data_IF_321125020153
#
_entry.id   IF_321125020153
#
_cell.length_a   1.000
_cell.length_b   1.000
_cell.length_c   1.000
_cell.angle_alpha   90.00
_cell.angle_beta   90.00
_cell.angle_gamma   90.00
#
_symmetry.space_group_name_H-M   'P 1'
#
loop_
_entity.id
_entity.type
_entity.pdbx_description
1 polymer ?
#
# COMPACT_ATOMS: atom_id res chain seq x y z
N UNK A 1 -9.10 7.33 -26.31
CA UNK A 1 -9.00 6.42 -25.21
C UNK A 1 -8.01 5.13 -25.19
N UNK A 2 -6.29 5.22 -24.98
CA UNK A 2 -5.51 4.73 -24.88
C UNK A 2 -5.95 3.30 -23.71
N UNK A 3 -6.71 2.52 -24.07
CA UNK A 3 -6.86 1.55 -23.03
C UNK A 3 -6.08 0.47 -22.32
N UNK A 4 -5.49 0.83 -21.11
CA UNK A 4 -4.55 0.28 -20.31
C UNK A 4 -5.20 -1.06 -20.07
N UNK A 5 -4.90 -1.83 -21.49
CA UNK A 5 -5.71 -3.33 -21.52
C UNK A 5 -3.96 -4.31 -20.73
N UNK A 6 -2.95 -3.58 -20.08
CA UNK A 6 -1.45 -4.47 -19.48
C UNK A 6 -1.27 -3.58 -18.53
N UNK A 7 -2.03 -3.41 -17.25
CA UNK A 7 -1.32 -3.10 -15.68
C UNK A 7 -1.02 -4.25 -15.03
N UNK A 8 -0.26 -4.09 -13.81
CA UNK A 8 -0.07 -5.21 -13.18
C UNK A 8 -0.44 -4.37 -11.73
N UNK A 9 -0.84 -5.41 -10.79
CA UNK A 9 -1.14 -5.12 -9.61
C UNK A 9 0.40 -5.00 -8.58
N UNK A 10 0.14 -3.83 -7.17
CA UNK A 10 1.62 -3.81 -6.95
C UNK A 10 2.73 -4.97 -6.13
N UNK A 11 1.79 -6.42 -6.29
CA UNK A 11 2.20 -7.19 -5.92
C UNK A 11 2.91 -7.81 -7.58
N UNK A 12 2.43 -7.57 -8.30
CA UNK A 12 2.88 -8.04 -9.71
C UNK A 12 3.62 -7.23 -10.37
N UNK A 13 3.92 -6.29 -9.70
CA UNK A 13 4.78 -5.03 -9.89
C UNK A 13 6.64 -5.95 -8.96
N UNK A 14 6.31 -6.14 -7.85
CA UNK A 14 7.41 -6.45 -7.01
C UNK A 14 7.62 -8.03 -7.58
N UNK A 15 6.53 -8.93 -7.91
CA UNK A 15 7.22 -10.22 -8.90
C UNK A 15 8.19 -10.23 -10.06
N UNK A 16 7.48 -9.03 -10.94
CA UNK A 16 8.68 -8.61 -12.20
C UNK A 16 9.86 -8.12 -11.56
N UNK A 17 10.20 -7.57 -10.50
CA UNK A 17 11.29 -6.72 -9.70
C UNK A 17 12.06 -8.07 -9.41
N UNK A 18 11.62 -8.89 -8.82
CA UNK A 18 11.93 -10.32 -8.10
C UNK A 18 12.68 -11.57 -9.46
N UNK A 19 11.93 -10.96 -10.56
CA UNK A 19 12.37 -12.29 -11.67
C UNK A 19 13.27 -11.40 -12.71
N UNK A 20 13.21 -10.00 -13.09
CA UNK A 20 14.05 -9.87 -13.57
C UNK A 20 14.77 -8.64 -13.35
N UNK A 21 14.40 -7.79 -12.13
CA UNK A 21 15.09 -6.91 -11.86
C UNK A 21 16.68 -6.50 -11.62
N UNK A 22 17.18 -7.36 -11.52
CA UNK A 22 18.70 -7.52 -11.64
C UNK A 22 19.26 -7.66 -13.56
N UNK A 23 18.65 -8.11 -14.19
CA UNK A 23 18.98 -7.55 -15.77
C UNK A 23 18.05 -5.98 -16.20
N UNK A 24 16.91 -6.16 -15.88
CA UNK A 24 16.33 -4.81 -16.26
C UNK A 24 15.76 -3.81 -15.06
N UNK A 25 15.73 -3.01 -15.50
CA UNK A 25 15.43 -1.66 -14.54
C UNK A 25 13.97 -1.22 -15.11
N UNK A 26 12.85 -1.36 -14.03
CA UNK A 26 11.59 -1.23 -14.44
C UNK A 26 11.51 0.38 -13.83
N UNK A 27 10.33 0.92 -14.75
CA UNK A 27 10.10 1.99 -14.34
C UNK A 27 7.92 1.84 -14.28
N UNK A 28 7.66 1.91 -12.86
CA UNK A 28 6.19 2.06 -12.32
C UNK A 28 5.68 3.28 -12.88
N UNK A 29 4.89 3.15 -13.81
CA UNK A 29 4.12 4.03 -13.40
C UNK A 29 2.46 4.37 -13.17
N UNK A 30 1.96 4.99 -12.60
CA UNK A 30 0.52 4.88 -11.85
C UNK A 30 0.09 6.28 -11.43
N UNK A 31 -1.75 6.39 -10.59
CA UNK A 31 -1.73 7.30 -10.47
C UNK A 31 -1.07 8.32 -9.30
N UNK A 32 -1.40 9.39 -8.79
CA UNK A 32 -0.52 9.58 -7.54
C UNK A 32 -1.46 8.46 -6.36
N UNK A 33 -0.64 8.42 -5.14
CA UNK A 33 -1.02 7.97 -3.84
C UNK A 33 -1.53 6.28 -3.92
N UNK A 34 -0.94 5.43 -4.63
CA UNK A 34 -1.48 4.16 -4.80
C UNK A 34 -0.61 3.54 -4.22
N UNK A 35 0.46 3.53 -3.47
CA UNK A 35 1.27 2.56 -2.85
C UNK A 35 2.12 2.10 -4.12
N UNK A 36 2.55 3.43 -4.65
CA UNK A 36 4.35 2.36 -5.49
C UNK A 36 5.34 2.56 -4.76
N UNK A 37 5.86 3.17 -3.44
CA UNK A 37 6.85 3.21 -3.16
C UNK A 37 7.09 1.78 -1.78
N UNK A 38 5.49 1.09 -1.90
CA UNK A 38 5.65 -0.14 -1.22
C UNK A 38 6.27 -1.20 -1.82
N UNK A 39 6.28 -1.38 -2.86
CA UNK A 39 6.15 -2.20 -3.76
C UNK A 39 8.33 -2.41 -3.85
N UNK A 40 9.18 -1.10 -3.39
CA UNK A 40 10.46 -1.31 -2.46
C UNK A 40 9.83 -1.81 -1.20
N UNK A 41 9.15 -1.36 -0.12
CA UNK A 41 9.19 -2.07 0.83
C UNK A 41 8.96 -3.40 1.41
N UNK A 42 8.54 -4.05 0.43
CA UNK A 42 7.72 -5.20 -0.42
C UNK A 42 9.34 -6.01 -0.22
N UNK A 43 10.12 -5.62 -1.28
CA UNK A 43 11.21 -6.12 -1.47
C UNK A 43 12.35 -6.66 -0.31
N UNK A 44 12.34 -4.86 0.26
CA UNK A 44 13.30 -4.79 1.66
C UNK A 44 12.69 -6.18 2.40
N UNK A 45 11.18 -6.51 2.62
CA UNK A 45 10.84 -7.43 3.68
C UNK A 45 11.35 -8.52 3.22
N UNK A 46 10.99 -8.65 2.07
CA UNK A 46 11.43 -9.98 0.90
C UNK A 46 13.03 -10.49 0.81
N UNK A 47 13.81 -9.48 0.44
CA UNK A 47 15.56 -9.94 1.31
C UNK A 47 15.80 -9.61 2.25
N UNK A 48 15.64 -9.35 3.43
CA UNK A 48 16.08 -8.75 4.64
C UNK A 48 17.34 -8.41 4.28
N UNK A 49 18.42 -8.69 5.42
CA UNK A 49 19.55 -8.45 5.46
C UNK A 49 20.73 -8.61 4.21
N UNK A 50 20.04 -9.58 3.50
CA UNK A 50 20.98 -9.88 2.04
C UNK A 50 21.46 -8.77 1.01
N UNK A 51 20.90 -7.36 1.26
CA UNK A 51 21.10 -6.21 0.38
C UNK A 51 20.88 -4.73 1.09
N UNK A 52 21.54 -4.04 0.55
CA UNK A 52 21.49 -2.50 1.09
C UNK A 52 20.03 -1.97 0.50
N UNK A 53 19.47 -1.36 1.17
CA UNK A 53 18.34 -0.20 0.34
C UNK A 53 18.31 1.50 0.39
N UNK A 54 18.12 1.74 -0.64
CA UNK A 54 17.86 3.27 -0.96
C UNK A 54 16.93 3.69 -1.79
N UNK A 55 15.79 4.59 -0.96
CA UNK A 55 15.02 5.04 -2.02
C UNK A 55 15.78 6.95 -2.19
N UNK A 56 15.36 7.15 -3.12
CA UNK A 56 16.26 8.55 -3.79
C UNK A 56 14.73 9.29 -4.34
N UNK A 57 14.57 10.16 -3.98
CA UNK A 57 13.36 11.28 -3.86
C UNK A 57 14.00 12.65 -5.00
N UNK A 58 13.96 11.87 -6.46
CA UNK A 58 14.21 12.41 -7.60
C UNK A 58 13.97 14.28 -7.75
N UNK A 59 12.93 14.44 -6.80
CA UNK A 59 12.33 16.07 -6.97
C UNK A 59 12.98 16.59 -6.30
N UNK A 60 13.87 16.37 -5.57
CA UNK A 60 15.27 16.99 -4.81
C UNK A 60 16.34 17.28 -5.62
N UNK A 61 16.98 16.29 -6.20
CA UNK A 61 18.15 15.61 -6.64
C UNK A 61 19.06 16.95 -7.62
N UNK A 62 19.93 17.19 -7.43
CA UNK A 62 20.82 17.58 -8.56
C UNK A 62 21.47 17.42 -9.09
N UNK A 63 22.59 17.52 -10.35
CA UNK A 63 23.17 17.01 -10.53
C UNK A 63 24.62 16.16 -10.01
N UNK A 64 24.63 17.40 -8.69
CA UNK A 64 25.76 17.30 -7.64
C UNK A 64 25.41 16.02 -6.92
N UNK A 65 24.39 16.04 -6.69
CA UNK A 65 24.01 14.52 -5.87
C UNK A 65 24.15 13.24 -6.17
N UNK A 66 24.00 13.26 -7.64
CA UNK A 66 24.47 12.42 -8.18
C UNK A 66 26.30 11.66 -8.38
N UNK A 67 27.00 12.91 -9.03
CA UNK A 67 28.20 12.97 -9.02
C UNK A 67 29.18 13.91 -8.89
N UNK A 68 30.08 14.19 -7.87
CA UNK A 68 30.87 15.45 -8.02
C UNK A 68 32.24 15.01 -8.77
N UNK A 69 32.52 15.72 -9.42
CA UNK A 69 33.93 15.69 -10.04
C UNK A 69 34.95 16.56 -8.77
N UNK A 70 35.66 15.48 -8.75
CA UNK A 70 37.41 15.59 -8.38
C UNK A 70 38.75 15.13 -9.03
N UNK A 71 39.61 16.50 -8.45
CA UNK A 71 40.84 16.17 -9.30
C UNK A 71 41.36 15.23 -8.30
N UNK A 72 42.03 14.03 -8.97
CA UNK A 72 42.77 13.28 -8.16
C UNK A 72 44.48 12.98 -8.92
N UNK A 73 45.28 12.81 -8.47
CA UNK A 73 46.73 12.68 -8.95
C UNK A 73 46.66 11.12 -9.77
N UNK A 74 46.84 10.58 -10.65
CA UNK A 74 47.05 9.38 -11.31
C UNK A 74 47.96 9.13 -12.27
N UNK A 75 49.28 8.51 -11.75
CA UNK A 75 50.17 8.13 -12.64
C UNK A 75 50.80 9.63 -12.71
N UNK A 76 51.14 10.42 -12.19
CA UNK A 76 52.16 11.67 -12.39
C UNK A 76 51.05 12.59 -12.88
N UNK A 77 49.58 12.40 -13.20
CA UNK A 77 48.55 13.37 -14.26
C UNK A 77 47.98 13.72 -13.41
N UNK A 78 47.09 15.02 -12.93
CA UNK A 78 45.98 15.32 -12.57
C UNK A 78 44.64 14.99 -13.67
N UNK A 79 43.55 14.25 -13.14
CA UNK A 79 42.93 13.55 -13.41
C UNK A 79 41.55 13.73 -12.48
N UNK A 80 40.67 13.87 -13.85
CA UNK A 80 39.10 14.53 -13.00
C UNK A 80 38.21 12.80 -12.76
N UNK A 81 38.00 12.42 -12.04
CA UNK A 81 37.46 11.71 -11.64
C UNK A 81 35.66 11.99 -10.81
N UNK A 82 34.53 10.63 -11.23
CA UNK A 82 33.48 11.62 -10.78
C UNK A 82 33.21 10.28 -9.57
N UNK A 83 33.10 11.03 -8.64
CA UNK A 83 32.81 10.12 -7.33
C UNK A 83 31.17 10.21 -6.71
N UNK A 84 30.67 9.39 -6.73
CA UNK A 84 29.06 8.60 -6.67
C UNK A 84 28.56 9.42 -5.38
N UNK A 85 27.65 9.55 -5.24
CA UNK A 85 26.71 9.58 -3.32
C UNK A 85 27.22 8.52 -3.16
N UNK A 86 27.14 8.59 -1.59
CA UNK A 86 27.54 7.27 -1.37
C UNK A 86 25.67 6.45 -0.88
N UNK A 87 24.67 7.24 -0.61
CA UNK A 87 23.52 6.84 -1.18
C UNK A 87 22.98 5.73 -1.98
N UNK A 88 23.94 5.70 -3.26
CA UNK A 88 23.85 4.94 -4.42
C UNK A 88 24.41 3.76 -4.38
N UNK A 89 25.00 3.60 -2.89
CA UNK A 89 25.45 2.30 -2.62
C UNK A 89 26.87 1.67 -3.19
N UNK A 90 27.24 2.33 -4.06
CA UNK A 90 28.96 1.88 -5.21
C UNK A 90 30.19 1.41 -4.09
N UNK A 91 30.30 2.11 -3.32
CA UNK A 91 31.10 1.38 -2.31
C UNK A 91 30.75 0.56 -1.39
N UNK A 92 29.79 -0.17 -1.94
CA UNK A 92 29.39 -0.84 -0.56
C UNK A 92 29.45 -2.62 -1.08
N UNK A 93 29.96 -3.70 -0.53
CA UNK A 93 30.10 -4.74 -0.62
C UNK A 93 28.63 -6.11 -1.25
N UNK A 94 27.98 -5.00 -0.66
CA UNK A 94 26.63 -6.14 -0.54
C UNK A 94 25.67 -5.51 -1.93
N UNK A 95 24.98 -6.52 -2.48
CA UNK A 95 24.10 -6.08 -3.89
C UNK A 95 22.89 -4.89 -3.08
N UNK A 96 22.59 -4.09 -3.95
CA UNK A 96 21.88 -2.80 -3.54
C UNK A 96 20.73 -3.17 -4.37
N UNK A 97 19.62 -2.85 -3.39
CA UNK A 97 17.98 -1.78 -3.58
C UNK A 97 17.73 -0.83 -3.96
N UNK A 98 18.02 -0.42 -4.87
CA UNK A 98 17.95 1.35 -5.53
C UNK A 98 16.49 1.55 -5.76
N UNK A 99 15.32 2.62 -5.41
CA UNK A 99 14.51 3.10 -5.87
C UNK A 99 14.95 4.45 -6.31
N UNK A 100 14.43 5.10 -7.68
CA UNK A 100 14.36 5.96 -7.82
C UNK A 100 12.72 6.97 -8.03
N UNK A 101 12.68 7.38 -7.18
CA UNK A 101 10.95 7.59 -6.66
C UNK A 101 10.78 8.99 -7.44
N UNK A 102 9.54 9.40 -8.38
CA UNK A 102 9.34 10.35 -9.13
C UNK A 102 10.31 11.05 -9.86
N UNK A 103 10.82 10.04 -10.92
CA UNK A 103 11.67 9.93 -11.80
C UNK A 103 11.53 10.76 -12.83
N UNK A 104 10.25 11.05 -13.17
CA UNK A 104 9.60 11.71 -14.61
C UNK A 104 9.84 13.32 -13.97
N UNK A 105 9.42 13.54 -12.48
CA UNK A 105 10.26 15.25 -11.84
C UNK A 105 11.41 15.90 -12.03
N UNK A 106 12.42 14.56 -12.20
CA UNK A 106 13.66 14.98 -12.07
C UNK A 106 14.35 16.07 -13.20
N UNK A 107 15.26 17.40 -12.71
CA UNK A 107 15.53 18.26 -13.96
C UNK A 107 16.64 17.32 -14.89
N UNK A 108 16.30 17.54 -16.27
CA UNK A 108 17.11 17.23 -17.32
C UNK A 108 18.46 16.65 -17.02
N UNK A 109 19.35 17.32 -16.20
CA UNK A 109 20.41 17.22 -15.93
C UNK A 109 20.51 16.18 -15.20
N UNK A 110 19.31 15.84 -14.29
CA UNK A 110 20.12 14.57 -13.26
C UNK A 110 19.67 14.14 -14.19
N UNK A 111 18.26 14.10 -14.67
CA UNK A 111 18.16 12.41 -15.41
C UNK A 111 18.93 12.21 -16.39
N UNK A 112 20.09 12.59 -17.04
CA UNK A 112 21.33 12.68 -17.65
C UNK A 112 22.44 11.30 -17.25
N UNK A 113 22.10 12.18 -15.45
CA UNK A 113 23.28 11.46 -14.22
C UNK A 113 23.01 10.23 -14.10
N UNK A 114 21.19 10.03 -13.71
CA UNK A 114 21.06 8.89 -13.29
C UNK A 114 20.77 7.67 -14.58
N UNK A 115 20.55 7.92 -15.87
CA UNK A 115 20.61 6.95 -16.81
C UNK A 115 21.55 5.83 -16.87
N UNK A 116 23.24 6.10 -16.80
CA UNK A 116 24.04 5.13 -16.70
C UNK A 116 23.63 4.20 -15.30
N UNK A 117 22.88 4.33 -14.32
CA UNK A 117 22.69 3.75 -13.77
C UNK A 117 21.56 2.72 -13.60
N UNK A 118 20.57 3.39 -14.46
CA UNK A 118 19.50 2.84 -14.64
C UNK A 118 19.95 1.39 -15.44
N UNK A 119 20.90 2.18 -16.56
CA UNK A 119 20.65 0.94 -18.09
C UNK A 119 21.99 -0.25 -17.53
N UNK A 120 23.17 0.32 -16.68
CA UNK A 120 24.23 -0.31 -16.34
C UNK A 120 24.73 -0.79 -15.19
N UNK A 121 23.61 -0.50 -14.39
CA UNK A 121 24.22 0.10 -12.92
C UNK A 121 25.19 0.44 -12.69
N UNK A 122 26.00 1.98 -13.25
CA UNK A 122 27.58 2.36 -13.49
C UNK A 122 27.13 3.62 -13.05
N UNK A 123 28.11 4.16 -12.43
CA UNK A 123 28.61 5.52 -12.38
C UNK A 123 29.78 6.00 -12.44
N UNK A 124 30.44 6.39 -13.78
CA UNK A 124 31.08 6.66 -14.31
C UNK A 124 32.33 5.40 -14.39
N UNK A 125 33.45 5.56 -13.64
CA UNK A 125 34.22 4.28 -13.50
C UNK A 125 33.60 3.02 -12.00
N UNK A 126 32.67 3.50 -11.28
CA UNK A 126 32.26 2.96 -10.60
C UNK A 126 30.87 2.21 -10.90
N UNK A 127 30.85 0.11 -10.14
CA UNK A 127 29.50 -0.61 -10.22
C UNK A 127 28.86 -0.87 -9.10
N UNK A 128 27.91 -1.30 -9.47
CA UNK A 128 27.11 -1.13 -8.15
C UNK A 128 27.69 -2.88 -7.97
N UNK A 129 27.56 -3.51 -6.95
CA UNK A 129 27.63 -4.64 -6.61
C UNK A 129 26.55 -5.59 -6.94
N UNK A 130 27.41 -6.56 -7.93
CA UNK A 130 26.89 -7.61 -8.57
C UNK A 130 25.61 -8.54 -7.91
N UNK A 131 24.23 -8.36 -8.48
CA UNK A 131 23.01 -8.65 -7.93
C UNK A 131 22.33 -7.66 -7.48
N UNK A 132 22.32 -6.35 -7.51
CA UNK A 132 21.87 -5.17 -7.49
C UNK A 132 20.66 -4.72 -8.50
N UNK A 133 19.74 -4.55 -7.52
CA UNK A 133 18.50 -4.11 -8.31
C UNK A 133 18.34 -2.67 -8.34
N UNK A 134 17.91 -1.94 -9.45
CA UNK A 134 17.00 -0.53 -9.85
C UNK A 134 16.09 -0.32 -9.99
N UNK A 135 15.15 -0.07 -9.34
CA UNK A 135 13.75 0.19 -10.13
C UNK A 135 13.58 1.96 -10.52
N UNK A 136 12.24 2.46 -11.25
CA UNK A 136 11.77 3.68 -10.98
C UNK A 136 10.24 3.87 -10.31
N UNK A 137 10.07 4.87 -10.31
CA UNK A 137 8.62 5.21 -10.04
C UNK A 137 8.40 6.53 -10.94
N UNK A 138 6.97 6.76 -11.39
CA UNK A 138 6.36 7.89 -12.03
C UNK A 138 5.04 7.82 -11.86
N UNK A 139 4.47 9.36 -11.56
CA UNK A 139 3.20 9.42 -11.71
C UNK A 139 2.57 9.17 -13.55
N UNK A 140 1.64 9.10 -13.46
CA UNK A 140 0.70 9.40 -15.07
C UNK A 140 0.74 10.52 -15.62
N UNK A 141 1.24 11.04 -16.73
CA UNK A 141 1.42 12.03 -17.24
C UNK A 141 -0.30 13.00 -17.54
N UNK A 142 -0.76 12.15 -17.61
CA UNK A 142 -2.22 12.93 -17.58
C UNK A 142 -2.42 13.35 -15.58
N UNK A 143 -1.72 13.32 -14.79
CA UNK A 143 -1.82 13.60 -13.62
C UNK A 143 -1.20 15.41 -13.74
N UNK A 144 -0.84 15.60 -14.53
CA UNK A 144 -0.74 17.37 -14.91
C UNK A 144 0.74 17.61 -14.59
N UNK A 145 1.72 16.53 -14.36
CA UNK A 145 2.66 16.49 -13.67
C UNK A 145 3.63 15.69 -15.28
N UNK A 146 4.45 17.04 -15.95
CA UNK A 146 5.03 16.71 -17.22
C UNK A 146 6.20 15.68 -16.91
N UNK A 147 5.70 14.26 -17.55
CA UNK A 147 6.57 13.01 -17.93
C UNK A 147 7.66 13.98 -18.58
N UNK A 148 9.04 14.34 -18.03
CA UNK A 148 10.34 14.73 -18.64
C UNK A 148 10.74 13.88 -19.15
N UNK A 149 10.98 12.64 -19.42
CA UNK A 149 11.29 11.09 -20.10
C UNK A 149 11.10 11.31 -21.72
N UNK A 150 12.07 11.66 -22.14
CA UNK A 150 12.27 12.08 -23.75
C UNK A 150 12.10 10.41 -24.35
N UNK A 151 11.78 10.22 -25.33
CA UNK A 151 11.77 8.90 -25.84
C UNK A 151 13.52 7.67 -25.96
N UNK A 152 14.30 8.52 -25.77
CA UNK A 152 15.96 7.62 -25.93
C UNK A 152 16.09 7.25 -24.25
N UNK A 153 15.56 8.12 -23.37
CA UNK A 153 15.72 7.82 -22.03
C UNK A 153 14.32 6.78 -21.71
N UNK A 154 13.32 6.93 -22.10
CA UNK A 154 12.47 5.83 -21.88
C UNK A 154 12.69 4.18 -22.38
N UNK A 155 13.28 4.25 -23.69
CA UNK A 155 13.92 3.07 -23.79
C UNK A 155 15.11 2.30 -23.03
N UNK A 156 15.29 3.34 -21.91
CA UNK A 156 16.62 2.88 -21.49
C UNK A 156 15.58 1.68 -19.97
N UNK A 157 14.60 1.38 -19.73
CA UNK A 157 13.52 1.18 -18.75
C UNK A 157 12.03 0.52 -19.42
N UNK A 158 11.80 -0.82 -18.16
CA UNK A 158 10.68 -1.42 -19.08
C UNK A 158 9.72 -0.82 -18.22
N UNK A 159 8.82 -0.19 -18.74
CA UNK A 159 7.80 0.73 -18.57
C UNK A 159 5.98 0.28 -17.97
N UNK A 160 6.00 -0.27 -17.04
CA UNK A 160 4.95 -0.90 -16.63
C UNK A 160 4.03 0.11 -15.62
N UNK A 161 2.50 -0.25 -16.13
CA UNK A 161 1.54 1.01 -15.54
C UNK A 161 0.64 -0.26 -14.20
N UNK A 162 1.06 0.75 -13.10
CA UNK A 162 0.88 -0.22 -12.23
C UNK A 162 -0.41 0.39 -12.23
N UNK A 163 -2.03 -0.62 -11.58
CA UNK A 163 -3.48 -0.32 -11.50
C UNK A 163 -3.54 0.22 -9.97
N UNK A 164 -4.23 1.22 -9.55
CA UNK A 164 -4.63 1.80 -8.50
C UNK A 164 -5.67 0.38 -7.99
N UNK A 165 -4.78 -0.62 -6.42
CA UNK A 165 -5.79 -1.32 -5.64
C UNK A 165 -7.08 -0.68 -6.05
N UNK A 166 -7.90 -1.61 -6.28
CA UNK A 166 -9.83 -1.35 -6.09
C UNK A 166 -9.72 -2.01 -4.33
N UNK A 167 -11.66 -1.32 -3.99
CA UNK A 167 -11.68 -1.59 -2.96
C UNK A 167 -11.47 -3.07 -2.61
N UNK A 168 -12.46 -4.36 -3.25
CA UNK A 168 -11.73 -5.53 -3.07
C UNK A 168 -12.69 -6.15 -2.40
N UNK A 169 -14.06 -5.92 -2.33
CA UNK A 169 -15.18 -6.72 -2.32
C UNK A 169 -16.06 -7.32 -2.90
N UNK A 170 -15.76 -8.78 -3.34
CA UNK A 170 -16.61 -9.56 -4.41
C UNK A 170 -17.36 -10.38 -3.83
N UNK A 171 -18.85 -10.59 -4.64
CA UNK A 171 -19.76 -11.47 -4.07
C UNK A 171 -19.59 -12.35 -4.60
N UNK A 172 -19.85 -13.77 -4.32
CA UNK A 172 -20.03 -15.25 -4.47
C UNK A 172 -21.16 -15.67 -5.32
N UNK A 173 -21.16 -16.67 -5.94
CA UNK A 173 -22.36 -16.87 -6.79
C UNK A 173 -24.01 -17.18 -5.53
N UNK A 174 -23.19 -17.70 -4.26
CA UNK A 174 -24.18 -17.85 -3.48
C UNK A 174 -24.51 -16.31 -2.80
N UNK A 175 -24.53 -15.09 -3.19
CA UNK A 175 -24.59 -13.91 -2.45
C UNK A 175 -23.85 -13.43 -1.46
N UNK A 176 -22.45 -14.83 -1.24
CA UNK A 176 -21.59 -14.13 0.09
C UNK A 176 -20.60 -13.30 -0.33
N UNK A 177 -19.96 -12.56 0.68
CA UNK A 177 -18.97 -10.96 0.49
C UNK A 177 -17.80 -12.47 0.57
N UNK A 178 -16.59 -11.68 0.16
CA UNK A 178 -15.47 -12.42 0.02
C UNK A 178 -14.57 -10.67 0.01
N UNK A 179 -13.24 -10.95 0.11
CA UNK A 179 -12.10 -10.17 0.31
C UNK A 179 -11.38 -10.47 -1.04
N UNK A 180 -11.27 -9.84 -2.02
CA UNK A 180 -10.98 -10.13 -3.41
C UNK A 180 -9.23 -9.97 -3.19
N UNK A 181 -8.47 -11.10 -3.75
CA UNK A 181 -7.05 -10.80 -3.70
C UNK A 181 -6.00 -9.70 -4.36
N UNK A 182 -5.11 -8.74 -3.78
CA UNK A 182 -4.70 -7.88 -4.82
C UNK A 182 -5.44 -6.69 -4.38
N UNK A 183 -6.42 -6.64 -3.58
CA UNK A 183 -7.27 -5.67 -3.21
C UNK A 183 -6.75 -4.64 -1.93
N UNK A 184 -7.28 -3.30 -2.10
CA UNK A 184 -7.31 -2.21 -0.64
C UNK A 184 -8.04 -3.40 0.35
N UNK A 185 -9.02 -4.09 0.42
CA UNK A 185 -9.27 -4.53 1.17
C UNK A 185 -8.28 -5.58 2.08
N UNK A 186 -7.89 -6.19 1.65
CA UNK A 186 -6.85 -7.67 1.50
C UNK A 186 -5.36 -6.57 2.79
N UNK A 187 -5.38 -5.74 1.94
CA UNK A 187 -4.39 -4.73 2.52
C UNK A 187 -4.31 -4.37 3.34
N UNK A 188 -5.99 -3.83 4.02
CA UNK A 188 -6.16 -3.01 5.04
C UNK A 188 -6.66 -3.94 6.31
N UNK A 189 -6.73 -5.15 6.20
CA UNK A 189 -7.00 -6.28 7.18
C UNK A 189 -6.04 -6.83 7.94
N UNK A 190 -4.57 -6.91 6.84
CA UNK A 190 -3.47 -7.51 7.08
C UNK A 190 -2.19 -6.35 7.85
N UNK A 191 -3.36 -4.70 7.45
CA UNK A 191 -2.02 -4.09 8.38
C UNK A 191 -3.08 -3.83 9.02
N UNK A 192 -2.61 -2.49 10.45
CA UNK A 192 -3.14 -1.91 11.25
C UNK A 192 -3.90 -0.74 11.14
N UNK A 193 -4.91 -0.95 10.29
CA UNK A 193 -5.91 -0.13 9.80
C UNK A 193 -7.38 0.16 10.47
N UNK A 194 -7.71 1.06 10.72
CA UNK A 194 -8.67 1.45 11.60
C UNK A 194 -10.03 0.96 11.50
N UNK A 195 -10.96 0.36 12.07
CA UNK A 195 -11.95 -0.25 11.75
C UNK A 195 -12.91 0.56 10.95
N UNK A 196 -12.85 1.55 10.93
CA UNK A 196 -13.91 2.83 10.79
C UNK A 196 -13.73 3.12 9.30
N UNK A 197 -12.28 2.94 9.26
CA UNK A 197 -11.73 3.37 7.48
C UNK A 197 -12.24 2.39 6.76
N UNK A 198 -11.72 1.18 7.24
CA UNK A 198 -12.12 -0.28 6.16
C UNK A 198 -13.70 0.00 6.09
N UNK A 199 -14.53 0.11 6.83
CA UNK A 199 -15.94 0.14 7.05
C UNK A 199 -16.89 1.69 5.90
N UNK A 200 -15.71 2.58 5.88
CA UNK A 200 -15.65 3.62 4.90
C UNK A 200 -15.58 3.01 3.46
N UNK A 201 -14.51 2.25 3.68
CA UNK A 201 -14.12 1.90 2.13
C UNK A 201 -15.17 1.10 1.33
N UNK A 202 -15.68 -0.45 1.83
CA UNK A 202 -16.62 -0.45 2.59
C UNK A 202 -18.18 -0.22 2.02
N UNK A 203 -18.18 0.99 2.23
CA UNK A 203 -19.55 1.64 2.17
C UNK A 203 -19.42 2.63 1.10
N UNK A 204 -18.33 2.88 0.37
CA UNK A 204 -18.08 3.91 -0.60
C UNK A 204 -16.79 3.46 -1.33
N UNK A 205 -16.70 1.93 -2.15
CA UNK A 205 -15.86 1.54 -2.53
C UNK A 205 -15.67 2.15 -3.87
N UNK A 206 -16.71 3.92 -4.43
CA UNK A 206 -16.13 4.37 -5.63
C UNK A 206 -14.65 5.02 -5.21
N UNK A 207 -14.45 5.19 -4.06
CA UNK A 207 -13.44 5.76 -3.31
C UNK A 207 -11.97 5.27 -3.93
N UNK A 208 -12.29 4.21 -4.09
CA UNK A 208 -10.66 3.78 -5.32
C UNK A 208 -10.84 3.06 -6.04
N UNK A 209 -11.88 3.60 -7.04
CA UNK A 209 -12.03 3.83 -8.35
C UNK A 209 -10.91 4.76 -9.02
N UNK A 210 -10.47 4.35 -9.98
CA UNK A 210 -9.64 4.75 -11.28
C UNK A 210 -10.37 5.80 -11.87
N UNK A 211 -9.71 7.15 -12.67
CA UNK A 211 -10.05 7.75 -13.54
C UNK A 211 -9.69 7.40 -15.00
N UNK A 212 -8.61 6.58 -14.86
CA UNK A 212 -7.76 6.04 -15.95
C UNK A 212 -8.63 4.82 -16.28
N UNK A 213 -9.59 4.29 -15.68
CA UNK A 213 -11.24 3.17 -15.94
C UNK A 213 -12.59 4.27 -16.40
N UNK A 214 -12.12 5.62 -16.75
CA UNK A 214 -13.10 6.38 -16.63
C UNK A 214 -14.16 6.55 -15.06
N UNK A 215 -14.03 6.33 -14.29
CA UNK A 215 -14.45 6.77 -13.10
C UNK A 215 -14.96 7.87 -13.12
N UNK A 216 -16.00 8.19 -12.66
CA UNK A 216 -16.61 10.08 -12.46
C UNK A 216 -16.21 10.29 -10.66
N UNK A 217 -16.29 9.01 -9.95
CA UNK A 217 -16.11 9.57 -8.25
C UNK A 217 -15.90 10.66 -8.11
N UNK A 218 -16.77 11.39 -7.54
CA UNK A 218 -16.47 13.26 -6.48
C UNK A 218 -15.12 12.62 -5.33
N UNK A 219 -15.14 11.67 -4.78
CA UNK A 219 -13.97 11.22 -3.85
C UNK A 219 -12.86 11.21 -4.31
N UNK A 220 -12.38 10.44 -5.78
CA UNK A 220 -11.09 10.36 -6.10
C UNK A 220 -10.28 11.90 -7.35
N UNK A 221 -9.09 11.48 -7.01
CA UNK A 221 -8.62 12.63 -8.00
C UNK A 221 -9.14 12.07 -9.33
N UNK A 222 -8.91 13.33 -10.02
CA UNK A 222 -9.49 13.49 -11.77
C UNK A 222 -8.66 15.09 -12.37
N UNK A 223 -7.78 14.41 -13.41
CA UNK A 223 -6.89 15.22 -13.70
C UNK A 223 -7.62 16.48 -14.56
N UNK A 224 -9.13 15.55 -14.98
CA UNK A 224 -9.74 16.09 -16.01
C UNK A 224 -11.28 17.05 -15.48
N UNK A 225 -10.83 17.05 -14.29
CA UNK A 225 -11.86 18.10 -13.30
C UNK A 225 -11.31 19.36 -13.32
N UNK A 226 -11.54 20.31 -12.85
CA UNK A 226 -11.37 22.03 -12.82
C UNK A 226 -10.10 21.49 -11.42
N UNK A 227 -9.54 22.14 -10.98
CA UNK A 227 -8.21 22.31 -9.66
C UNK A 227 -9.43 22.17 -8.50
N UNK A 228 -9.39 21.69 -8.18
CA UNK A 228 -10.01 21.26 -6.40
C UNK A 228 -8.75 21.63 -5.57
N UNK A 229 -9.00 22.44 -4.87
CA UNK A 229 -8.52 23.01 -3.41
C UNK A 229 -8.31 21.54 -2.49
N UNK A 230 -9.60 20.88 -2.57
CA UNK A 230 -9.98 20.00 -1.61
C UNK A 230 -9.43 18.67 -2.05
N UNK A 231 -8.89 17.59 -0.28
CA UNK A 231 -8.11 16.53 -0.46
C UNK A 231 -9.09 15.42 -1.41
N UNK A 232 -8.18 14.78 -1.78
CA UNK A 232 -8.72 13.31 -2.27
C UNK A 232 -8.99 11.91 -1.37
N UNK A 233 -9.55 10.69 -1.66
CA UNK A 233 -9.17 10.07 -1.48
C UNK A 233 -8.18 8.43 -2.48
N UNK A 234 -7.32 8.30 -1.62
CA UNK A 234 -6.21 7.34 -2.46
C UNK A 234 -5.92 6.44 -1.35
N UNK A 235 -4.80 5.47 -1.69
CA UNK A 235 -4.57 4.29 -0.11
C UNK A 235 -3.77 5.00 0.41
N UNK A 236 -2.86 5.98 0.32
CA UNK A 236 -2.07 6.38 1.12
C UNK A 236 -2.93 7.41 1.97
N UNK A 237 -3.74 8.13 1.49
CA UNK A 237 -4.47 9.09 2.23
C UNK A 237 -5.62 8.55 3.36
N UNK A 238 -5.92 7.17 2.91
CA UNK A 238 -6.99 6.35 3.78
C UNK A 238 -5.49 6.01 4.95
N UNK A 239 -4.86 5.60 4.72
CA UNK A 239 -3.93 5.56 5.70
C UNK A 239 -3.59 6.42 6.90
N UNK A 240 -3.23 7.81 6.34
CA UNK A 240 -3.30 9.11 7.08
C UNK A 240 -4.70 9.10 7.68
N UNK A 241 -5.55 9.17 7.51
CA UNK A 241 -7.48 8.82 7.36
C UNK A 241 -7.06 7.85 8.95
N UNK A 242 -6.89 6.65 8.78
CA UNK A 242 -6.92 5.31 9.94
C UNK A 242 -5.66 6.12 10.85
N UNK A 243 -4.56 6.66 10.91
CA UNK A 243 -3.94 6.91 11.80
C UNK A 243 -4.86 8.47 12.44
N UNK A 244 -5.49 9.31 12.15
CA UNK A 244 -6.28 10.35 12.36
C UNK A 244 -7.12 9.77 13.51
N UNK A 245 -7.84 8.81 12.98
CA UNK A 245 -9.10 7.80 13.60
C UNK A 245 -8.23 7.39 14.95
N UNK A 246 -7.46 6.30 14.72
CA UNK A 246 -6.34 5.95 16.06
C UNK A 246 -6.46 6.66 17.26
N UNK A 247 -6.03 8.00 16.87
CA UNK A 247 -6.39 8.74 17.78
C UNK A 247 -7.29 9.56 18.50
N UNK A 248 -8.44 9.39 17.62
CA UNK A 248 -9.68 10.04 17.84
C UNK A 248 -10.00 10.47 19.51
N UNK A 249 -9.90 9.52 20.51
CA UNK A 249 -9.91 9.84 22.19
C UNK A 249 -9.17 11.23 22.66
N UNK A 250 -8.12 11.79 21.48
CA UNK A 250 -7.04 12.57 22.11
C UNK A 250 -7.32 14.05 21.82
N UNK A 251 -8.36 14.13 20.34
CA UNK A 251 -8.63 15.91 20.19
C UNK A 251 -10.47 15.99 19.66
N UNK A 252 -10.62 17.11 19.82
CA UNK A 252 -12.44 17.51 19.78
C UNK A 252 -12.93 17.12 18.91
N UNK A 253 -14.14 16.50 17.88
CA UNK A 253 -14.99 16.24 17.64
C UNK A 253 -14.95 17.32 16.24
N UNK A 254 -14.65 18.45 16.28
CA UNK A 254 -14.37 19.39 15.75
C UNK A 254 -12.95 19.43 14.97
N UNK A 255 -11.85 18.81 15.65
CA UNK A 255 -10.46 18.85 15.10
C UNK A 255 -10.52 17.64 14.26
N UNK A 256 -10.79 16.56 15.01
CA UNK A 256 -11.02 15.37 14.43
C UNK A 256 -11.46 15.10 12.78
N UNK A 257 -12.77 15.75 13.15
CA UNK A 257 -13.79 16.18 11.26
C UNK A 257 -13.17 16.92 10.69
N UNK A 258 -12.56 17.91 10.91
CA UNK A 258 -11.32 18.93 10.45
C UNK A 258 -10.06 18.32 9.30
N UNK A 259 -9.35 17.59 10.22
CA UNK A 259 -8.47 16.75 10.25
C UNK A 259 -8.64 15.29 8.90
N UNK A 260 -10.02 14.53 9.01
CA UNK A 260 -10.11 13.85 8.64
C UNK A 260 -10.82 14.50 7.17
N UNK A 261 -11.75 15.75 6.98
CA UNK A 261 -12.08 16.44 5.53
C UNK A 261 -10.74 16.65 5.13
N UNK A 262 -9.47 17.55 5.96
CA UNK A 262 -7.75 17.67 5.54
C UNK A 262 -7.39 16.43 4.84
N UNK A 263 -7.82 15.51 5.15
CA UNK A 263 -6.87 14.56 4.67
C UNK A 263 -7.66 13.58 3.41
N UNK A 264 -8.93 13.78 3.16
CA UNK A 264 -9.64 12.77 2.31
C UNK A 264 -10.69 13.31 1.77
N UNK A 265 -10.32 14.58 1.87
CA UNK A 265 -11.67 15.91 0.66
C UNK A 265 -12.77 16.07 1.76
N UNK A 266 -13.77 16.76 1.78
CA UNK A 266 -14.39 17.21 2.94
C UNK A 266 -15.84 16.37 2.73
N UNK A 267 -16.56 15.62 1.32
CA UNK A 267 -17.48 14.59 1.35
C UNK A 267 -17.09 13.47 2.24
N UNK A 268 -15.99 13.15 2.17
CA UNK A 268 -15.31 11.90 2.16
C UNK A 268 -15.22 11.83 3.92
N UNK A 269 -14.69 13.04 4.12
CA UNK A 269 -14.35 12.81 5.87
C UNK A 269 -15.66 13.02 6.59
N UNK A 270 -16.84 13.93 5.96
CA UNK A 270 -18.14 13.55 6.63
C UNK A 270 -18.38 12.40 6.92
N UNK A 271 -18.37 11.97 5.69
CA UNK A 271 -18.71 10.50 5.78
C UNK A 271 -18.12 9.47 6.47
N UNK A 272 -16.81 9.51 7.09
CA UNK A 272 -16.23 8.43 7.71
C UNK A 272 -16.48 9.10 8.87
N UNK A 273 -16.92 10.35 9.18
CA UNK A 273 -16.98 10.83 10.92
C UNK A 273 -18.52 9.72 11.15
N UNK A 274 -19.40 9.74 9.99
CA UNK A 274 -20.50 8.55 10.16
C UNK A 274 -20.13 7.40 10.31
N UNK A 275 -19.10 6.86 9.91
CA UNK A 275 -18.49 5.67 10.71
C UNK A 275 -17.78 5.61 11.91
N UNK A 276 -17.11 6.36 11.94
CA UNK A 276 -16.53 6.81 13.87
C UNK A 276 -17.71 7.14 14.80
N UNK A 277 -18.92 7.45 14.91
CA UNK A 277 -19.66 7.68 15.12
C UNK A 277 -20.43 6.20 16.02
N UNK A 278 -20.41 5.77 14.73
CA UNK A 278 -20.67 4.12 14.56
C UNK A 278 -19.91 3.21 15.51
N UNK A 279 -18.39 3.30 15.41
CA UNK A 279 -17.32 3.14 16.27
C UNK A 279 -17.89 3.18 17.59
N UNK A 280 -17.98 4.13 18.45
CA UNK A 280 -18.24 4.61 19.81
C UNK A 280 -19.29 3.19 20.20
N UNK A 281 -20.39 2.67 19.27
CA UNK A 281 -21.40 1.79 19.97
C UNK A 281 -20.87 0.08 20.31
N UNK A 282 -19.24 0.14 20.09
CA UNK A 282 -18.65 -1.24 19.84
C UNK A 282 -18.82 -1.33 21.55
N UNK A 283 -18.57 -2.83 21.77
CA UNK A 283 -18.44 -2.96 23.13
C UNK A 283 -16.99 -3.09 23.39
N UNK A 284 -16.66 -2.40 25.10
CA UNK A 284 -15.51 -2.54 25.43
C UNK A 284 -14.51 -3.40 24.68
N UNK A 285 -13.66 -3.39 24.54
CA UNK A 285 -13.00 -4.49 23.84
C UNK A 285 -11.61 -5.24 24.67
N UNK A 286 -11.41 -4.98 25.80
CA UNK A 286 -10.80 -5.15 26.68
C UNK A 286 -11.63 -6.58 27.52
N UNK A 287 -12.67 -6.07 28.15
CA UNK A 287 -14.04 -6.72 28.50
C UNK A 287 -14.34 -7.94 27.76
N UNK A 288 -14.58 -7.62 26.04
CA UNK A 288 -15.06 -8.84 25.10
C UNK A 288 -13.38 -9.99 25.15
N UNK A 289 -12.23 -9.37 24.99
CA UNK A 289 -11.09 -9.92 25.19
C UNK A 289 -11.46 -10.99 26.85
N UNK A 290 -10.93 -10.52 27.82
CA UNK A 290 -11.44 -11.09 29.06
C UNK A 290 -12.75 -11.87 29.16
N UNK A 291 -14.17 -11.55 28.95
CA UNK A 291 -14.58 -12.03 29.05
C UNK A 291 -15.86 -12.97 27.66
N UNK A 292 -15.63 -13.40 26.93
CA UNK A 292 -16.44 -13.53 25.28
C UNK A 292 -17.41 -14.17 25.48
N UNK A 293 -17.58 -14.98 26.38
CA UNK A 293 -18.54 -15.59 26.47
C UNK A 293 -19.92 -14.88 26.91
N UNK A 294 -19.72 -14.19 27.57
CA UNK A 294 -20.71 -12.87 28.62
C UNK A 294 -20.89 -11.47 27.77
N UNK A 295 -19.68 -11.02 27.40
CA UNK A 295 -19.58 -9.63 26.67
C UNK A 295 -21.11 -9.00 25.76
N UNK A 296 -21.41 -8.00 26.03
CA UNK A 296 -22.64 -7.68 24.81
C UNK A 296 -22.23 -7.91 24.07
N UNK A 297 -23.58 -8.83 23.15
CA UNK A 297 -23.42 -8.36 21.42
C UNK A 297 -24.15 -7.34 20.95
N UNK A 298 -23.69 -6.72 19.94
CA UNK A 298 -24.44 -5.50 19.04
C UNK A 298 -25.42 -6.22 18.58
N UNK A 299 -26.72 -5.74 18.88
CA UNK A 299 -28.02 -5.79 17.67
C UNK A 299 -27.93 -5.07 16.52
N UNK A 300 -27.46 -4.16 16.50
CA UNK A 300 -27.07 -3.40 15.23
C UNK A 300 -26.26 -4.55 13.84
N UNK A 301 -26.82 -4.86 12.61
CA UNK A 301 -25.85 -5.44 11.80
C UNK A 301 -24.68 -5.02 11.43
N UNK A 302 -24.70 -3.78 11.29
CA UNK A 302 -23.58 -2.95 10.60
C UNK A 302 -22.44 -2.48 11.77
N UNK A 303 -22.64 -2.71 13.38
CA UNK A 303 -21.86 -2.73 14.48
C UNK A 303 -21.44 -3.84 14.41
N UNK A 304 -22.21 -5.24 14.47
CA UNK A 304 -21.47 -6.26 14.34
C UNK A 304 -20.23 -6.50 13.10
N UNK A 305 -20.57 -5.88 12.04
CA UNK A 305 -19.84 -5.79 10.70
C UNK A 305 -18.87 -5.05 11.24
N UNK A 306 -18.55 -4.26 11.90
CA UNK A 306 -17.41 -3.50 12.41
C UNK A 306 -16.99 -4.00 13.06
N UNK A 307 -17.35 -4.70 14.07
CA UNK A 307 -16.73 -5.20 15.71
C UNK A 307 -15.92 -6.67 14.99
N UNK A 308 -16.77 -7.30 13.60
CA UNK A 308 -16.27 -8.48 13.07
C UNK A 308 -14.77 -8.34 12.45
N UNK A 309 -14.97 -6.51 11.57
CA UNK A 309 -13.31 -6.54 11.23
C UNK A 309 -12.68 -5.92 12.16
N UNK A 310 -13.02 -5.11 13.07
CA UNK A 310 -12.14 -5.48 13.99
C UNK A 310 -11.20 -6.14 14.59
N UNK A 311 -12.11 -7.35 15.01
CA UNK A 311 -11.82 -8.92 15.55
C UNK A 311 -10.81 -9.58 14.11
N UNK A 312 -10.79 -9.42 12.93
CA UNK A 312 -10.14 -9.22 12.14
C UNK A 312 -8.44 -8.77 11.82
N UNK A 313 -8.80 -7.44 12.15
CA UNK A 313 -7.23 -6.42 12.18
C UNK A 313 -6.93 -6.66 13.10
N UNK A 314 -7.39 -7.21 14.55
CA UNK A 314 -6.22 -7.24 16.05
C UNK A 314 -5.96 -8.80 16.38
N UNK A 315 -6.39 -10.03 15.47
CA UNK A 315 -5.89 -11.07 16.05
C UNK A 315 -4.48 -11.04 15.70
N UNK A 316 -4.45 -11.67 17.08
CA UNK A 316 -3.36 -11.96 17.63
C UNK A 316 -3.31 -13.52 17.83
N UNK A 317 -1.86 -14.11 19.02
CA UNK A 317 -2.12 -15.56 19.22
C UNK A 317 -3.01 -15.32 20.29
N UNK A 318 -2.75 -14.91 21.35
CA UNK A 318 -3.39 -14.33 22.35
C UNK A 318 -4.50 -13.86 22.72
N UNK A 319 -4.91 -13.07 21.40
CA UNK A 319 -6.50 -12.72 21.16
C UNK A 319 -7.10 -13.59 20.17
N UNK A 320 -7.04 -14.71 19.74
CA UNK A 320 -7.69 -15.26 18.74
C UNK A 320 -8.87 -16.62 18.96
N UNK A 321 -8.57 -17.15 20.71
CA UNK A 321 -9.20 -17.88 21.32
C UNK A 321 -10.46 -17.11 21.64
N UNK A 322 -10.34 -15.72 22.19
CA UNK A 322 -11.36 -15.28 22.63
C UNK A 322 -12.81 -14.69 21.73
N UNK A 323 -11.83 -14.12 20.59
CA UNK A 323 -13.09 -13.75 19.79
C UNK A 323 -13.75 -14.91 19.20
N UNK A 324 -13.17 -15.85 18.64
CA UNK A 324 -13.97 -17.48 18.35
C UNK A 324 -15.35 -17.38 19.07
N UNK A 325 -14.51 -17.14 20.34
CA UNK A 325 -15.68 -17.98 21.62
C UNK A 325 -16.59 -16.74 21.75
N UNK A 326 -16.45 -15.82 21.04
CA UNK A 326 -16.87 -14.66 21.31
C UNK A 326 -18.42 -14.54 20.02
N UNK A 327 -17.71 -14.70 18.78
CA UNK A 327 -18.30 -14.91 17.40
C UNK A 327 -19.34 -16.14 17.50
N UNK A 328 -18.91 -16.93 18.02
CA UNK A 328 -19.78 -18.34 17.95
C UNK A 328 -20.79 -18.08 18.63
N UNK A 329 -21.41 -17.49 19.30
CA UNK A 329 -22.58 -16.87 20.31
C UNK A 329 -23.85 -17.00 18.72
N UNK A 330 -25.30 -17.75 19.33
CA UNK A 330 -26.31 -17.50 18.88
C UNK A 330 -26.71 -16.14 18.16
N UNK A 331 -26.26 -15.26 19.17
CA UNK A 331 -26.54 -13.68 18.73
C UNK A 331 -25.76 -13.21 17.57
N UNK A 332 -24.73 -13.57 17.63
CA UNK A 332 -23.85 -12.86 16.45
C UNK A 332 -24.25 -13.33 15.19
N UNK A 333 -24.18 -12.78 13.99
CA UNK A 333 -24.63 -13.35 12.23
C UNK A 333 -23.95 -14.40 12.21
N UNK A 334 -24.25 -15.87 11.30
CA UNK A 334 -23.60 -16.90 10.88
C UNK A 334 -22.76 -15.89 9.90
N UNK A 335 -23.17 -14.91 9.50
CA UNK A 335 -22.32 -14.41 8.30
C UNK A 335 -20.95 -13.88 8.51
N UNK A 336 -21.12 -13.11 8.91
CA UNK A 336 -19.84 -12.35 9.98
C UNK A 336 -19.07 -13.72 10.48
N UNK A 337 -19.71 -14.48 11.31
CA UNK A 337 -18.82 -15.27 11.78
C UNK A 337 -17.32 -15.97 10.41
N UNK A 338 -18.61 -16.39 9.30
CA UNK A 338 -18.41 -16.94 8.40
C UNK A 338 -16.82 -16.04 7.84
N UNK A 339 -17.37 -14.72 7.49
CA UNK A 339 -16.08 -13.90 6.92
C UNK A 339 -14.75 -13.73 7.71
N UNK A 340 -15.25 -14.07 9.14
CA UNK A 340 -13.93 -13.80 10.08
C UNK A 340 -12.98 -15.03 10.09
N UNK A 341 -13.78 -15.85 9.70
CA UNK A 341 -12.33 -17.47 9.44
C UNK A 341 -12.31 -17.37 8.09
N UNK A 342 -12.73 -16.81 7.47
CA UNK A 342 -12.40 -17.23 5.61
C UNK A 342 -11.16 -15.94 5.84
N UNK A 343 -11.63 -14.64 6.27
CA UNK A 343 -10.20 -13.51 6.08
C UNK A 343 -9.34 -14.36 6.92
N UNK A 344 -9.20 -14.70 8.03
CA UNK A 344 -7.91 -15.74 8.94
C UNK A 344 -7.19 -16.63 8.18
N UNK A 345 -7.92 -17.01 7.66
CA UNK A 345 -7.12 -18.27 6.63
C UNK A 345 -6.69 -17.65 5.15
N UNK A 346 -7.39 -16.58 4.91
CA UNK A 346 -6.68 -15.82 3.03
C UNK A 346 -5.61 -14.73 3.60
N UNK A 347 -5.53 -14.46 4.88
CA UNK A 347 -4.38 -13.52 5.48
C UNK A 347 -3.13 -14.14 5.58
N UNK A 348 -2.03 -13.18 6.40
CA UNK A 348 -1.06 -13.27 6.78
C UNK A 348 -1.37 -13.80 8.62
N UNK A 349 -2.61 -14.01 8.93
CA UNK A 349 -2.76 -14.78 10.30
C UNK A 349 -3.35 -16.33 10.24
N UNK A 350 -2.87 -16.55 9.03
CA UNK A 350 -2.79 -17.98 8.41
C UNK A 350 -2.60 -19.24 9.69
N UNK A 351 -1.29 -18.35 9.92
CA UNK A 351 -0.28 -19.31 10.66
C UNK A 351 -0.91 -19.66 11.83
N UNK A 352 -1.55 -18.66 12.70
CA UNK A 352 -1.50 -18.44 13.99
C UNK A 352 -3.08 -19.39 14.04
N UNK A 353 -3.80 -18.74 12.97
CA UNK A 353 -4.98 -20.43 12.93
C UNK A 353 -5.02 -21.67 13.01
N UNK A 354 -4.02 -22.10 12.47
CA UNK A 354 -3.62 -23.49 12.21
C UNK A 354 -3.23 -24.12 13.42
N UNK A 355 -2.20 -23.05 14.41
CA UNK A 355 -1.71 -23.37 15.62
C UNK A 355 -3.20 -23.46 16.25
N UNK A 356 -4.19 -23.11 16.14
CA UNK A 356 -5.17 -22.64 17.39
C UNK A 356 -6.61 -23.89 17.38
N UNK A 357 -5.81 -24.02 18.44
CA UNK A 357 -7.54 -25.49 18.28
C UNK A 357 -8.70 -25.20 18.70
N UNK A 358 -9.04 -23.65 19.26
CA UNK A 358 -10.60 -23.50 18.87
C UNK A 358 -10.85 -23.14 17.95
N UNK A 359 -10.16 -21.96 16.88
CA UNK A 359 -10.24 -21.98 15.34
C UNK A 359 -10.38 -23.05 14.72
N UNK A 360 -9.37 -24.40 15.00
CA UNK A 360 -9.67 -25.45 14.01
C UNK A 360 -10.73 -26.54 14.33
N UNK A 361 -11.29 -26.83 15.51
CA UNK A 361 -12.68 -26.97 15.94
C UNK A 361 -13.88 -26.24 15.06
N UNK A 362 -13.50 -25.51 15.27
CA UNK A 362 -15.00 -24.20 14.61
C UNK A 362 -14.92 -24.32 13.06
N UNK A 363 -13.98 -24.32 12.61
CA UNK A 363 -13.90 -24.06 11.17
C UNK A 363 -14.08 -25.23 10.39
N UNK A 364 -13.48 -26.63 11.10
CA UNK A 364 -13.99 -27.68 10.61
C UNK A 364 -15.65 -28.09 11.08
N UNK A 365 -16.37 -27.76 11.85
CA UNK A 365 -17.85 -27.51 12.41
C UNK A 365 -18.46 -26.56 10.33
N UNK A 366 -17.74 -25.56 10.21
CA UNK A 366 -18.19 -24.78 9.37
C UNK A 366 -17.32 -25.10 8.15
N UNK A 367 -17.57 -26.49 7.43
CA UNK A 367 -16.79 -26.90 6.27
C UNK A 367 -17.55 -26.28 5.42
N UNK A 368 -18.45 -25.99 5.18
CA UNK A 368 -19.17 -24.81 3.87
C UNK A 368 -18.37 -23.79 3.61
N UNK A 369 -17.66 -23.01 4.56
CA UNK A 369 -17.17 -22.03 4.58
C UNK A 369 -16.16 -21.64 3.76
N UNK A 370 -15.46 -23.21 3.59
CA UNK A 370 -14.14 -23.43 3.06
C UNK A 370 -14.59 -24.20 1.45
N UNK A 371 -15.37 -24.75 1.49
CA UNK A 371 -15.59 -25.36 -0.17
C UNK A 371 -16.33 -24.56 -0.51
N UNK A 372 -15.41 -24.34 -2.27
CA UNK A 372 -16.00 -24.01 -3.22
C UNK A 372 -17.59 -24.34 -3.88
#
# INVERSE_FOLDING_TARGET
MIGYNHSVSLRGASNLVKVLGHERTFLFEGETGIGKSAIFYSLMNYYGDKMGYNIIDCTTLDVGDIQMPRVVEMNGMHVTVFAPNHLLGFQDDKPQLIMFDELGKAPQGTLNGILPILQERRQGMNYLPEGSFVLATTNCASDGLMDTLKAHQRRRTVKVLVRKPHAGIGVDENGKEFVEPDSWMEYALDNDIAPEVIMFVRNHPDCLESYLDGSDSKRIFNPSREPSVDAFVCPFTLEVASDIVKVKQKISEEELTASLCGAIGTLSGVDLMTEVKMGYKLPDWGNLLSNPKTAPIPEDTMVQCMLMTKAIVTTAEDTLTALCQYMMRDKFKDEWEAVFYRSIMSSKKQEIAIDNDTFQKRAMEMNWIFTK
#
